data_IF_253401291383
#
_entry.id   IF_253401291383
#
_cell.length_a   1.000
_cell.length_b   1.000
_cell.length_c   1.000
_cell.angle_alpha   90.00
_cell.angle_beta   90.00
_cell.angle_gamma   90.00
#
_symmetry.space_group_name_H-M   'P 1'
#
loop_
_entity.id
_entity.type
_entity.pdbx_description
1 polymer ?
#
# COMPACT_ATOMS: atom_id res chain seq x y z
N UNK A 1 -28.93 -56.77 -44.87
CA UNK A 1 -29.25 -57.57 -43.26
C UNK A 1 -28.37 -56.83 -42.41
N UNK A 2 -28.09 -55.69 -41.98
CA UNK A 2 -28.65 -55.22 -40.68
C UNK A 2 -27.77 -56.06 -39.46
N UNK A 3 -27.23 -55.80 -38.63
CA UNK A 3 -26.93 -54.51 -37.61
C UNK A 3 -25.60 -55.00 -36.87
N UNK A 4 -25.10 -54.33 -36.23
CA UNK A 4 -24.91 -52.67 -35.18
C UNK A 4 -23.54 -52.27 -34.99
N UNK A 5 -23.74 -50.97 -34.33
CA UNK A 5 -22.55 -50.78 -33.72
C UNK A 5 -22.95 -51.18 -32.03
N UNK A 6 -21.64 -51.30 -31.27
CA UNK A 6 -21.22 -50.42 -29.89
C UNK A 6 -19.77 -50.52 -29.70
N UNK A 7 -19.35 -49.05 -29.09
CA UNK A 7 -18.67 -49.06 -27.65
C UNK A 7 -17.07 -49.33 -28.32
N UNK A 8 -16.16 -48.31 -27.79
CA UNK A 8 -15.83 -47.97 -26.66
C UNK A 8 -15.43 -46.39 -27.23
N UNK A 9 -15.50 -45.61 -27.48
CA UNK A 9 -15.24 -43.87 -26.63
C UNK A 9 -15.29 -43.73 -25.62
N UNK A 10 -14.15 -44.43 -25.08
CA UNK A 10 -13.35 -43.81 -23.66
C UNK A 10 -12.40 -43.30 -23.45
N UNK A 11 -12.64 -41.82 -23.00
CA UNK A 11 -11.75 -41.73 -21.72
C UNK A 11 -10.10 -40.86 -21.91
N UNK A 12 -10.05 -39.59 -22.82
CA UNK A 12 -9.15 -39.07 -22.73
C UNK A 12 -9.65 -37.24 -23.12
N UNK A 13 -10.09 -36.70 -22.45
CA UNK A 13 -9.58 -35.50 -22.39
C UNK A 13 -10.10 -35.07 -20.86
N UNK A 14 -8.85 -35.03 -19.84
CA UNK A 14 -9.43 -34.36 -18.67
C UNK A 14 -8.22 -33.44 -18.14
N UNK A 15 -7.54 -33.10 -19.43
CA UNK A 15 -5.80 -32.44 -19.00
C UNK A 15 -5.70 -30.97 -19.61
N UNK A 16 -7.19 -30.26 -19.87
CA UNK A 16 -6.73 -28.79 -20.73
C UNK A 16 -7.76 -27.95 -20.04
N UNK A 17 -8.02 -27.93 -18.64
CA UNK A 17 -8.95 -26.90 -18.63
C UNK A 17 -8.46 -26.26 -16.93
N UNK A 18 -7.60 -26.44 -16.84
CA UNK A 18 -6.87 -26.02 -15.24
C UNK A 18 -6.31 -24.32 -15.34
N UNK A 19 -6.09 -24.22 -16.60
CA UNK A 19 -4.80 -22.99 -17.01
C UNK A 19 -5.78 -21.55 -16.91
N UNK A 20 -7.03 -21.19 -16.65
CA UNK A 20 -7.62 -19.90 -16.49
C UNK A 20 -8.33 -19.21 -15.24
N UNK A 21 -8.30 -20.29 -14.32
CA UNK A 21 -8.23 -19.51 -13.24
C UNK A 21 -7.41 -18.76 -12.10
N UNK A 22 -7.04 -17.47 -12.77
CA UNK A 22 -5.93 -17.07 -12.05
C UNK A 22 -5.90 -15.68 -12.06
N UNK A 23 -7.35 -15.48 -11.08
CA UNK A 23 -7.78 -14.10 -11.13
C UNK A 23 -7.49 -13.72 -9.53
N UNK A 24 -6.41 -13.27 -10.02
CA UNK A 24 -5.49 -13.03 -8.45
C UNK A 24 -6.36 -11.72 -7.70
N UNK A 25 -7.27 -12.08 -6.56
CA UNK A 25 -7.71 -10.92 -6.19
C UNK A 25 -6.52 -10.38 -5.06
N UNK A 26 -6.03 -9.31 -5.16
CA UNK A 26 -5.17 -8.54 -4.59
C UNK A 26 -6.15 -9.08 -2.91
N UNK A 27 -5.08 -9.69 -1.86
CA UNK A 27 -5.48 -9.47 -0.87
C UNK A 27 -5.57 -8.79 0.08
N UNK A 28 -7.05 -8.09 0.66
CA UNK A 28 -7.08 -6.91 1.05
C UNK A 28 -6.20 -6.78 2.46
N UNK A 29 -5.11 -5.67 2.23
CA UNK A 29 -4.51 -5.24 3.48
C UNK A 29 -4.98 -5.42 4.80
N UNK A 30 -4.12 -6.22 5.99
CA UNK A 30 -4.91 -6.22 7.31
C UNK A 30 -4.99 -4.93 7.56
N UNK A 31 -6.34 -4.83 8.13
CA UNK A 31 -7.04 -3.68 8.89
C UNK A 31 -6.14 -3.38 9.98
N UNK A 32 -5.27 -2.56 10.32
CA UNK A 32 -5.01 -1.82 11.53
C UNK A 32 -6.16 -1.82 12.59
N UNK A 33 -5.28 -2.73 13.63
CA UNK A 33 -6.29 -2.64 14.82
C UNK A 33 -6.00 -1.41 15.59
N UNK A 34 -7.15 -0.53 16.14
CA UNK A 34 -7.12 0.23 17.17
C UNK A 34 -6.84 1.70 16.49
N UNK A 35 -6.39 2.92 17.55
CA UNK A 35 -6.25 4.18 16.94
C UNK A 35 -4.48 4.06 16.74
N UNK A 36 -3.89 4.78 15.49
CA UNK A 36 -2.82 5.11 15.32
C UNK A 36 -1.78 6.01 16.12
N UNK A 37 -0.81 5.50 16.55
CA UNK A 37 -0.01 6.46 17.90
C UNK A 37 1.28 6.64 17.25
N UNK A 38 1.76 6.37 16.09
CA UNK A 38 3.34 6.63 15.77
C UNK A 38 3.03 6.93 13.94
N UNK A 39 2.89 8.07 13.94
CA UNK A 39 2.52 8.40 12.24
C UNK A 39 3.85 9.26 11.50
N UNK A 40 3.35 8.37 9.83
CA UNK A 40 4.58 9.18 9.37
C UNK A 40 3.53 10.13 8.42
N UNK A 41 4.70 11.60 8.15
CA UNK A 41 3.27 12.04 7.39
C UNK A 41 4.17 13.30 6.13
N UNK A 42 3.82 13.01 4.92
CA UNK A 42 4.11 13.34 3.39
C UNK A 42 3.55 14.58 3.24
N UNK A 43 2.80 14.48 3.21
CA UNK A 43 1.63 15.24 2.92
C UNK A 43 1.94 16.98 3.79
N UNK A 44 1.98 18.01 3.07
CA UNK A 44 2.20 18.85 4.01
C UNK A 44 0.25 19.50 4.50
N UNK A 45 -0.47 19.54 3.83
CA UNK A 45 -1.74 19.62 3.93
C UNK A 45 -2.34 18.76 5.35
N UNK A 46 -2.22 17.44 5.60
CA UNK A 46 -2.08 16.37 6.21
C UNK A 46 -1.26 16.58 7.47
N UNK A 47 -0.19 17.27 7.71
CA UNK A 47 0.92 17.48 8.91
C UNK A 47 0.11 18.75 9.52
N UNK A 48 -0.56 19.71 8.70
CA UNK A 48 -1.29 20.80 9.62
C UNK A 48 -2.74 20.43 9.67
N UNK A 49 -3.44 19.32 9.29
CA UNK A 49 -5.03 19.37 9.75
C UNK A 49 -4.49 18.46 11.14
N UNK A 50 -3.35 17.90 11.19
CA UNK A 50 -2.73 17.15 12.37
C UNK A 50 -2.54 18.26 13.62
N UNK A 51 -2.06 19.20 13.52
CA UNK A 51 -1.31 20.04 14.03
C UNK A 51 -2.90 20.74 14.54
N UNK A 52 -3.62 20.97 13.20
CA UNK A 52 -5.55 21.82 13.84
C UNK A 52 -5.98 20.95 14.98
N UNK A 53 -5.99 19.81 14.80
CA UNK A 53 -6.87 18.44 15.16
C UNK A 53 -6.32 18.26 16.97
N UNK A 54 -4.86 18.59 17.06
CA UNK A 54 -4.07 18.52 18.29
C UNK A 54 -3.30 17.02 17.94
N UNK A 55 -3.17 16.38 17.32
CA UNK A 55 -2.82 14.57 17.34
C UNK A 55 -1.08 15.03 16.74
N UNK A 56 -0.59 16.56 16.75
CA UNK A 56 1.15 16.81 16.38
C UNK A 56 1.45 15.78 17.42
N UNK A 57 1.29 15.09 18.64
CA UNK A 57 2.65 14.14 19.26
C UNK A 57 2.67 13.06 18.67
N UNK A 58 1.46 12.16 18.12
CA UNK A 58 1.59 11.08 17.28
C UNK A 58 2.69 11.12 16.00
N UNK A 59 2.94 12.46 15.29
CA UNK A 59 4.06 12.43 13.93
C UNK A 59 5.28 11.77 14.73
N UNK A 60 5.81 10.70 14.39
CA UNK A 60 7.27 10.38 14.43
C UNK A 60 8.16 11.06 13.51
N UNK A 61 7.95 11.19 12.77
CA UNK A 61 8.84 11.76 11.20
C UNK A 61 7.94 12.49 10.11
N UNK A 62 8.30 13.24 9.17
CA UNK A 62 7.94 14.17 8.14
C UNK A 62 8.62 13.74 6.69
N UNK A 63 8.26 14.02 5.79
CA UNK A 63 8.67 13.80 4.46
C UNK A 63 9.19 15.60 4.46
N UNK A 64 10.84 15.36 3.47
CA UNK A 64 12.16 16.96 3.39
C UNK A 64 11.48 17.49 2.80
N UNK A 65 10.08 17.80 2.15
CA UNK A 65 9.52 18.66 1.14
C UNK A 65 9.11 20.21 2.47
N UNK A 66 9.16 20.06 3.78
CA UNK A 66 9.41 20.75 4.46
C UNK A 66 8.55 21.04 5.92
N UNK A 67 9.06 21.42 6.82
CA UNK A 67 8.36 21.17 8.22
C UNK A 67 7.52 22.36 8.60
N UNK A 68 6.71 22.75 7.57
CA UNK A 68 5.55 23.39 8.34
C UNK A 68 4.41 22.82 8.32
N UNK A 69 3.55 22.90 10.14
CA UNK A 69 4.29 24.02 10.83
C UNK A 69 5.30 23.61 11.82
N UNK A 70 6.13 24.60 12.19
CA UNK A 70 7.48 24.55 12.74
C UNK A 70 7.26 23.23 14.03
N UNK A 71 6.84 23.09 14.86
CA UNK A 71 6.36 22.04 15.63
C UNK A 71 7.04 20.94 14.97
N UNK A 72 7.02 20.45 13.96
CA UNK A 72 7.55 19.31 13.37
C UNK A 72 8.96 19.22 13.07
N UNK A 73 9.65 20.65 13.15
CA UNK A 73 11.34 21.23 12.92
C UNK A 73 12.10 20.26 13.53
N UNK A 74 11.97 19.67 14.79
CA UNK A 74 13.03 18.65 15.09
C UNK A 74 13.10 17.23 15.33
N UNK A 75 12.33 16.66 14.11
CA UNK A 75 11.71 15.59 14.10
C UNK A 75 12.62 14.93 12.66
N UNK A 76 12.70 13.55 13.23
CA UNK A 76 13.64 13.55 11.85
C UNK A 76 12.83 13.26 10.46
N UNK A 77 13.28 13.16 9.46
CA UNK A 77 13.29 12.93 7.35
C UNK A 77 12.53 11.89 7.52
N UNK A 78 11.28 11.65 7.20
CA UNK A 78 10.97 10.37 6.48
C UNK A 78 11.97 10.08 5.21
N UNK A 79 12.68 11.30 4.27
CA UNK A 79 13.07 10.98 3.15
C UNK A 79 11.80 11.94 1.86
N UNK A 80 12.33 11.91 0.88
CA UNK A 80 10.97 12.53 0.08
C UNK A 80 10.05 11.52 -0.53
N UNK A 81 8.96 12.53 -0.82
CA UNK A 81 7.70 11.76 -1.25
C UNK A 81 8.32 11.01 -2.25
N UNK A 82 8.93 10.54 -3.44
CA UNK A 82 9.17 9.93 -4.04
C UNK A 82 10.40 9.03 -3.74
N UNK A 83 11.17 9.63 -3.30
CA UNK A 83 12.12 8.46 -2.06
C UNK A 83 12.23 8.28 -0.88
N UNK A 84 11.11 7.62 -0.25
CA UNK A 84 10.97 7.64 1.17
C UNK A 84 11.63 6.53 1.95
N UNK A 85 12.75 6.52 3.10
CA UNK A 85 13.62 6.26 3.73
C UNK A 85 12.75 5.16 4.49
N UNK A 86 12.30 3.96 3.46
CA UNK A 86 11.65 2.88 4.14
C UNK A 86 12.23 2.35 5.27
N UNK A 87 13.93 2.55 5.41
CA UNK A 87 14.68 1.90 6.83
C UNK A 87 14.25 2.52 7.79
N UNK A 88 14.90 3.89 7.64
CA UNK A 88 14.39 4.76 8.76
C UNK A 88 12.79 4.44 9.48
N UNK A 89 12.32 4.74 8.10
CA UNK A 89 10.47 4.43 8.71
C UNK A 89 10.12 3.22 9.73
N UNK A 90 10.96 2.00 9.40
CA UNK A 90 10.68 0.49 10.00
C UNK A 90 11.50 1.01 11.48
N UNK A 91 12.58 1.71 11.53
CA UNK A 91 13.26 1.99 12.77
C UNK A 91 12.08 2.91 13.77
N UNK A 92 11.50 3.51 13.24
CA UNK A 92 10.52 4.38 14.19
C UNK A 92 9.24 3.58 14.57
N UNK A 93 9.38 2.59 14.18
CA UNK A 93 8.40 1.41 14.07
C UNK A 93 6.73 2.15 14.06
N UNK A 94 6.69 2.39 12.96
CA UNK A 94 5.35 3.75 12.18
C UNK A 94 4.45 2.77 12.41
N UNK A 95 3.01 2.85 12.40
CA UNK A 95 1.98 1.97 12.25
C UNK A 95 0.89 2.98 11.21
N UNK A 96 1.34 4.05 11.15
CA UNK A 96 0.40 4.71 9.89
C UNK A 96 1.17 5.37 9.40
N UNK A 97 1.48 5.44 8.22
CA UNK A 97 1.89 6.67 6.70
C UNK A 97 0.88 7.00 6.12
N UNK A 98 0.94 9.04 6.23
CA UNK A 98 -0.15 9.00 5.99
C UNK A 98 0.49 10.14 4.33
N UNK A 99 0.20 9.91 3.16
CA UNK A 99 0.64 10.55 2.18
C UNK A 99 -0.42 10.87 1.13
N UNK A 100 -0.24 11.44 -0.06
CA UNK A 100 -1.16 12.03 -1.02
C UNK A 100 -0.48 11.69 -2.61
N UNK A 101 -1.96 11.35 -2.76
CA UNK A 101 -1.79 10.67 -4.97
C UNK A 101 -0.73 12.03 -5.25
N UNK A 102 0.46 11.95 -5.42
CA UNK A 102 1.22 13.00 -6.78
C UNK A 102 1.14 12.26 -7.96
N UNK A 103 0.84 13.10 -9.45
CA UNK A 103 0.15 12.92 -10.96
C UNK A 103 1.74 12.95 -10.90
N UNK A 104 2.72 13.83 -10.64
CA UNK A 104 4.10 14.31 -10.74
C UNK A 104 4.90 12.85 -10.49
N UNK A 105 4.62 12.19 -9.17
CA UNK A 105 5.52 11.11 -8.90
C UNK A 105 4.75 9.69 -9.55
N UNK A 106 3.72 9.82 -9.92
CA UNK A 106 3.39 9.01 -10.71
C UNK A 106 3.95 8.30 -11.87
N UNK A 107 4.19 9.13 -12.64
CA UNK A 107 4.52 9.03 -13.97
C UNK A 107 6.04 9.03 -13.96
N UNK A 108 7.21 9.59 -13.01
CA UNK A 108 8.30 8.90 -12.72
C UNK A 108 8.99 8.00 -12.34
N UNK A 109 7.91 6.89 -12.26
CA UNK A 109 8.16 5.27 -11.78
C UNK A 109 7.68 4.48 -12.92
N UNK A 110 7.57 5.09 -14.47
CA UNK A 110 7.65 4.14 -15.46
C UNK A 110 8.52 4.04 -16.53
#
# INVERSE_FOLDING_TARGET
>A
MMTGQVRAWTCIPALALAAFTGCGTAEPAPKPNGTPQRVVVFAPSAAEALVALGLADRVVAIGSHGPWPGEFAALESAGSFDRPDLEGILELECDLVLTTASVAASIGHQ
#
